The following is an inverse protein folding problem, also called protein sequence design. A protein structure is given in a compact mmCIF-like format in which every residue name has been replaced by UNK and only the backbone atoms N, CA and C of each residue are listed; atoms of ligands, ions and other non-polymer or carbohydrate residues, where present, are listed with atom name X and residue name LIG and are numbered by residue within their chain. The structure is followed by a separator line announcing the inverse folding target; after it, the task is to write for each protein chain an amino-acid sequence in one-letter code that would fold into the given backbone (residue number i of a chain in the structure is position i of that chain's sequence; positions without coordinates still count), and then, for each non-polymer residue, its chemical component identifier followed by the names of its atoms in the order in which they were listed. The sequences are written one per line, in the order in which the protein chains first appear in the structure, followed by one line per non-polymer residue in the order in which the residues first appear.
data_IF_386907287894
#
_entry.id   IF_386907287894
#
_cell.length_a   1.000
_cell.length_b   1.000
_cell.length_c   1.000
_cell.angle_alpha   90.00
_cell.angle_beta   90.00
_cell.angle_gamma   90.00
#
_symmetry.space_group_name_H-M   'P 1'
#
loop_
_entity.id
_entity.type
_entity.pdbx_description
1 polymer ?
#
# COMPACT_ATOMS: atom_id res chain seq x y z
N UNK A 1 -6.59 -45.79 -14.27
CA UNK A 1 -6.73 -46.56 -15.17
C UNK A 1 -7.41 -45.70 -16.36
N UNK A 2 -7.30 -46.20 -17.77
CA UNK A 2 -8.04 -45.97 -18.76
C UNK A 2 -8.42 -43.97 -19.05
N UNK A 3 -7.02 -43.68 -19.82
CA UNK A 3 -7.16 -42.76 -21.05
C UNK A 3 -6.29 -41.89 -21.54
N UNK A 4 -5.29 -42.24 -22.47
CA UNK A 4 -4.57 -41.77 -23.12
C UNK A 4 -3.19 -42.96 -23.43
N UNK A 5 -3.99 -43.44 -24.70
CA UNK A 5 -2.95 -44.04 -25.36
C UNK A 5 -3.85 -44.12 -26.85
N UNK A 6 -3.36 -43.22 -27.95
CA UNK A 6 -3.30 -43.04 -29.33
C UNK A 6 -3.07 -41.15 -29.86
N UNK A 7 -1.93 -41.42 -30.19
CA UNK A 7 -1.40 -41.22 -31.52
C UNK A 7 0.16 -41.49 -32.05
N UNK A 8 -0.04 -42.35 -32.83
CA UNK A 8 0.54 -42.94 -33.86
C UNK A 8 0.10 -42.10 -35.37
N UNK A 9 1.01 -41.56 -35.80
CA UNK A 9 1.08 -41.88 -37.22
C UNK A 9 1.37 -39.93 -37.92
N UNK A 10 2.28 -39.71 -37.99
CA UNK A 10 3.09 -39.18 -39.30
C UNK A 10 4.31 -39.33 -39.55
N UNK A 11 5.14 -40.44 -39.39
CA UNK A 11 6.61 -39.86 -39.63
C UNK A 11 6.78 -39.75 -41.28
N UNK A 12 6.92 -38.91 -41.62
CA UNK A 12 7.32 -38.17 -43.08
C UNK A 12 9.30 -38.33 -42.63
N UNK A 13 9.57 -39.28 -43.16
CA UNK A 13 11.07 -38.93 -42.92
C UNK A 13 11.81 -37.93 -44.33
N UNK A 14 12.08 -36.93 -42.90
CA UNK A 14 13.07 -35.21 -43.62
C UNK A 14 14.28 -36.28 -42.81
N UNK A 15 15.73 -36.58 -43.55
CA UNK A 15 16.66 -36.35 -43.21
C UNK A 15 17.05 -35.37 -42.22
N UNK A 16 17.39 -35.99 -41.05
CA UNK A 16 17.76 -35.85 -39.51
C UNK A 16 19.21 -34.87 -39.88
N UNK A 17 19.02 -33.26 -40.91
CA UNK A 17 20.21 -32.70 -40.29
C UNK A 17 19.97 -32.38 -38.81
N UNK A 18 20.08 -32.87 -38.06
CA UNK A 18 20.36 -32.42 -35.99
C UNK A 18 20.91 -30.83 -36.72
N UNK A 19 19.69 -30.11 -36.11
CA UNK A 19 20.79 -29.22 -35.67
C UNK A 19 21.79 -29.25 -34.91
N UNK A 20 22.47 -28.24 -35.34
CA UNK A 20 24.34 -28.10 -34.52
C UNK A 20 23.75 -27.38 -33.37
N UNK A 21 23.42 -28.39 -32.59
CA UNK A 21 23.06 -27.81 -30.84
C UNK A 21 24.66 -27.54 -30.23
N UNK A 22 24.98 -26.12 -30.03
CA UNK A 22 26.43 -26.05 -29.48
C UNK A 22 25.52 -24.98 -27.97
N UNK A 23 26.98 -25.60 -26.81
CA UNK A 23 26.39 -25.18 -25.69
C UNK A 23 26.54 -22.78 -25.41
N UNK A 24 25.38 -23.14 -24.71
CA UNK A 24 25.41 -21.95 -24.25
C UNK A 24 26.17 -21.73 -23.09
N UNK A 25 26.38 -20.34 -22.82
CA UNK A 25 26.90 -20.13 -21.44
C UNK A 25 26.28 -18.75 -20.83
N UNK A 26 25.62 -19.01 -20.28
CA UNK A 26 24.97 -18.01 -18.80
C UNK A 26 25.35 -18.32 -17.88
N UNK A 27 24.98 -16.61 -17.17
CA UNK A 27 25.85 -16.77 -15.64
C UNK A 27 24.66 -15.97 -15.42
N UNK A 28 24.21 -16.74 -13.98
CA UNK A 28 23.88 -15.58 -12.87
C UNK A 28 24.28 -14.35 -12.46
N UNK A 29 23.64 -13.71 -12.05
CA UNK A 29 24.15 -11.88 -11.45
C UNK A 29 25.19 -12.70 -10.02
N UNK A 30 25.42 -13.62 -9.40
CA UNK A 30 26.41 -13.74 -8.48
C UNK A 30 27.73 -14.11 -9.46
N UNK A 31 27.64 -14.77 -10.76
CA UNK A 31 28.93 -15.33 -11.60
C UNK A 31 28.61 -16.75 -11.97
N UNK A 32 28.14 -17.52 -11.39
CA UNK A 32 27.89 -18.83 -11.41
C UNK A 32 27.40 -19.22 -12.73
N UNK A 33 28.08 -20.24 -13.23
CA UNK A 33 27.43 -20.77 -14.98
C UNK A 33 26.18 -21.47 -14.38
N UNK A 34 25.34 -21.65 -15.49
CA UNK A 34 24.13 -22.15 -15.39
C UNK A 34 24.10 -23.35 -16.32
N UNK A 35 24.31 -24.41 -15.82
CA UNK A 35 24.84 -25.67 -16.32
C UNK A 35 23.74 -26.27 -17.19
N UNK A 36 23.82 -27.01 -18.08
CA UNK A 36 23.01 -27.89 -19.25
C UNK A 36 22.10 -26.79 -20.08
N UNK A 37 23.09 -25.79 -20.94
CA UNK A 37 22.13 -24.67 -21.69
C UNK A 37 22.88 -24.65 -23.05
N UNK A 38 21.94 -24.25 -23.46
CA UNK A 38 21.92 -24.83 -24.94
C UNK A 38 21.97 -23.79 -26.22
N UNK A 39 22.75 -23.57 -26.92
CA UNK A 39 21.89 -22.88 -28.52
C UNK A 39 21.25 -23.96 -28.94
N UNK A 40 19.59 -22.97 -29.30
CA UNK A 40 18.97 -24.27 -30.39
C UNK A 40 18.76 -23.48 -31.56
N UNK A 41 19.16 -24.13 -33.07
CA UNK A 41 18.36 -22.76 -33.87
C UNK A 41 16.41 -23.15 -34.22
N UNK A 42 16.25 -21.58 -34.39
CA UNK A 42 14.56 -22.03 -35.71
C UNK A 42 15.02 -22.98 -35.86
N UNK A 43 13.63 -24.12 -35.81
CA UNK A 43 13.09 -25.08 -37.12
C UNK A 43 11.49 -24.81 -37.27
N UNK A 44 10.78 -23.99 -36.44
CA UNK A 44 9.08 -23.97 -37.06
C UNK A 44 9.27 -22.97 -38.35
N UNK A 45 8.29 -23.26 -39.40
CA UNK A 45 7.94 -22.87 -40.12
C UNK A 45 6.92 -21.83 -39.46
N UNK A 46 6.54 -20.95 -40.46
CA UNK A 46 5.38 -19.89 -40.10
C UNK A 46 3.98 -20.43 -39.76
N UNK A 47 3.78 -21.35 -40.67
CA UNK A 47 2.41 -22.84 -40.82
C UNK A 47 2.55 -23.02 -39.35
N UNK A 48 3.60 -23.97 -39.23
CA UNK A 48 3.76 -24.60 -37.64
C UNK A 48 3.19 -23.61 -36.60
N UNK A 49 3.97 -22.40 -36.41
CA UNK A 49 3.53 -21.40 -35.46
C UNK A 49 2.60 -20.94 -35.51
N UNK A 50 1.76 -20.88 -36.35
CA UNK A 50 -0.05 -20.55 -36.24
C UNK A 50 -0.58 -21.96 -35.83
N UNK A 51 -0.25 -23.18 -36.51
CA UNK A 51 -1.29 -24.20 -35.90
C UNK A 51 -0.90 -24.48 -34.36
N UNK A 52 0.21 -24.16 -33.69
CA UNK A 52 0.94 -24.66 -32.40
C UNK A 52 0.23 -23.21 -31.80
N UNK A 53 -0.05 -22.62 -31.83
CA UNK A 53 -0.94 -21.20 -31.40
C UNK A 53 -2.61 -21.64 -31.23
N UNK A 54 -2.80 -21.96 -32.55
CA UNK A 54 -4.65 -22.26 -32.42
C UNK A 54 -4.69 -23.35 -31.16
N UNK A 55 -3.75 -24.17 -31.61
CA UNK A 55 -3.71 -25.55 -30.60
C UNK A 55 -3.79 -25.00 -28.98
N UNK A 56 -3.16 -24.36 -28.30
CA UNK A 56 -2.43 -23.86 -27.10
C UNK A 56 -4.09 -22.59 -26.46
N UNK A 57 -4.09 -21.70 -27.98
CA UNK A 57 -5.41 -20.85 -27.06
C UNK A 57 -6.64 -21.88 -27.36
N UNK A 58 -6.75 -23.30 -28.13
CA UNK A 58 -8.19 -23.75 -27.34
C UNK A 58 -8.14 -24.82 -26.43
N UNK A 59 -6.60 -24.97 -26.07
CA UNK A 59 -6.77 -25.80 -24.51
C UNK A 59 -6.71 -25.01 -23.86
N UNK A 60 -6.03 -23.32 -23.83
CA UNK A 60 -5.91 -22.67 -22.38
C UNK A 60 -6.47 -21.20 -22.34
N UNK A 61 -8.08 -21.52 -23.03
CA UNK A 61 -8.80 -20.28 -23.42
C UNK A 61 -8.61 -18.90 -22.07
N UNK A 62 -8.43 -18.80 -20.95
CA UNK A 62 -7.98 -17.49 -20.29
C UNK A 62 -6.89 -17.25 -20.45
N UNK A 63 -5.64 -18.23 -20.94
CA UNK A 63 -4.55 -17.46 -21.40
C UNK A 63 -4.40 -16.53 -22.31
N UNK A 64 -3.43 -15.41 -22.25
CA UNK A 64 -3.55 -14.46 -23.28
C UNK A 64 -1.82 -14.96 -23.78
N UNK A 65 -2.20 -14.67 -25.05
CA UNK A 65 -1.22 -15.00 -26.07
C UNK A 65 0.10 -13.82 -26.09
N UNK A 66 1.19 -13.92 -26.14
CA UNK A 66 2.04 -12.81 -26.48
C UNK A 66 3.55 -12.73 -27.60
N UNK A 67 3.55 -14.09 -27.28
CA UNK A 67 4.74 -14.44 -28.30
C UNK A 67 4.38 -15.64 -29.07
N UNK A 68 5.02 -15.72 -30.37
CA UNK A 68 4.96 -16.85 -31.13
C UNK A 68 5.69 -18.10 -30.82
N UNK A 69 5.37 -19.63 -31.73
CA UNK A 69 6.55 -20.28 -31.04
C UNK A 69 7.64 -20.29 -31.71
N UNK A 70 8.38 -20.18 -30.51
CA UNK A 70 9.73 -20.55 -31.11
C UNK A 70 10.80 -21.32 -29.99
N UNK A 71 11.20 -22.68 -30.86
CA UNK A 71 12.26 -23.52 -30.25
C UNK A 71 13.61 -23.16 -29.79
N UNK A 72 14.24 -21.89 -29.80
CA UNK A 72 15.58 -21.54 -29.91
C UNK A 72 15.70 -21.32 -28.02
N UNK A 73 14.44 -21.34 -27.52
CA UNK A 73 14.40 -20.79 -25.97
C UNK A 73 13.31 -21.32 -24.64
N UNK A 74 12.93 -21.88 -23.71
CA UNK A 74 12.26 -22.14 -23.09
C UNK A 74 11.91 -21.54 -21.76
N UNK A 75 10.76 -22.20 -20.83
CA UNK A 75 10.57 -21.35 -19.87
C UNK A 75 11.78 -20.81 -18.86
N UNK A 76 12.49 -21.62 -18.35
CA UNK A 76 13.39 -21.28 -17.40
C UNK A 76 14.16 -20.26 -18.39
N UNK A 77 14.66 -20.18 -19.43
CA UNK A 77 15.37 -18.94 -20.09
C UNK A 77 14.99 -17.46 -20.16
N UNK A 78 13.42 -17.90 -20.61
CA UNK A 78 11.94 -16.75 -20.30
C UNK A 78 12.50 -15.78 -18.93
N UNK A 79 12.44 -16.92 -17.68
CA UNK A 79 12.14 -16.47 -16.73
C UNK A 79 13.11 -15.52 -15.96
N UNK A 80 14.74 -16.41 -16.36
CA UNK A 80 15.63 -15.90 -15.34
C UNK A 80 17.13 -15.57 -16.21
N UNK A 81 16.90 -15.28 -17.69
CA UNK A 81 17.94 -14.58 -18.57
C UNK A 81 17.25 -13.72 -19.65
N UNK A 82 16.24 -14.29 -20.35
CA UNK A 82 15.59 -13.22 -21.94
C UNK A 82 14.79 -12.34 -21.23
N UNK A 83 14.47 -12.29 -19.94
CA UNK A 83 13.24 -11.49 -19.63
C UNK A 83 14.30 -10.19 -18.72
N UNK A 84 15.51 -10.07 -18.89
CA UNK A 84 16.30 -9.30 -18.22
C UNK A 84 17.83 -8.68 -19.23
N UNK A 85 16.96 -9.26 -20.62
CA UNK A 85 17.76 -8.58 -21.88
C UNK A 85 18.70 -9.59 -22.30
N UNK A 86 18.55 -10.93 -21.89
CA UNK A 86 19.61 -12.13 -22.22
C UNK A 86 19.16 -12.43 -23.95
N UNK A 87 20.64 -13.79 -24.15
CA UNK A 87 20.13 -14.17 -25.41
C UNK A 87 19.23 -15.45 -25.38
N UNK A 88 18.67 -15.67 -26.45
CA UNK A 88 17.98 -16.52 -26.84
C UNK A 88 18.70 -18.48 -26.72
N UNK A 89 18.44 -18.73 -25.59
CA UNK A 89 19.07 -20.23 -25.42
C UNK A 89 17.92 -21.26 -24.47
N UNK A 90 18.28 -22.29 -24.59
CA UNK A 90 17.48 -23.42 -23.82
C UNK A 90 18.12 -23.88 -22.62
N UNK A 91 17.74 -23.34 -21.38
CA UNK A 91 17.87 -24.24 -20.07
C UNK A 91 17.47 -25.37 -19.64
N UNK A 92 18.04 -26.55 -19.38
CA UNK A 92 17.67 -27.75 -18.70
C UNK A 92 17.39 -28.77 -19.52
N UNK A 93 17.74 -29.08 -20.52
CA UNK A 93 17.72 -30.24 -21.79
C UNK A 93 17.40 -31.49 -21.06
N UNK A 94 18.58 -31.71 -19.95
CA UNK A 94 18.70 -33.20 -19.53
C UNK A 94 18.42 -32.70 -17.67
N UNK A 95 18.58 -31.73 -16.99
CA UNK A 95 18.34 -31.42 -15.82
C UNK A 95 17.30 -30.58 -15.48
N UNK A 96 17.34 -29.65 -14.45
CA UNK A 96 16.42 -28.28 -14.28
C UNK A 96 17.65 -27.46 -13.51
N UNK A 97 18.30 -26.91 -14.35
CA UNK A 97 19.42 -25.81 -14.22
C UNK A 97 19.55 -24.72 -12.78
N UNK A 98 18.10 -24.10 -12.90
CA UNK A 98 17.87 -22.94 -12.09
C UNK A 98 17.87 -23.08 -10.46
N UNK A 99 18.23 -23.84 -9.61
CA UNK A 99 18.61 -23.87 -8.42
C UNK A 99 19.71 -23.22 -7.90
N UNK A 100 20.54 -22.71 -9.30
CA UNK A 100 21.66 -22.13 -9.18
C UNK A 100 21.50 -20.79 -8.55
N UNK A 101 20.41 -19.85 -9.42
CA UNK A 101 19.82 -18.69 -9.41
C UNK A 101 19.62 -18.17 -7.73
N UNK A 102 19.47 -18.82 -6.82
CA UNK A 102 18.79 -18.73 -5.66
C UNK A 102 19.85 -19.94 -4.06
N UNK A 103 20.81 -20.70 -4.90
CA UNK A 103 21.92 -21.37 -3.95
C UNK A 103 23.01 -20.68 -4.09
N UNK A 104 23.11 -19.81 -5.52
CA UNK A 104 24.52 -18.65 -5.12
C UNK A 104 24.48 -17.67 -4.67
N UNK A 105 22.77 -17.00 -3.99
CA UNK A 105 22.80 -15.87 -3.32
C UNK A 105 22.05 -14.49 -4.31
N UNK A 106 21.70 -14.80 -5.91
CA UNK A 106 21.94 -14.15 -7.35
C UNK A 106 20.02 -13.81 -6.71
N UNK A 107 19.36 -14.44 -6.27
CA UNK A 107 17.65 -14.29 -6.06
C UNK A 107 17.57 -15.02 -4.12
N UNK A 108 16.42 -14.44 -3.86
CA UNK A 108 16.04 -14.92 -2.62
C UNK A 108 14.76 -15.38 -2.31
N UNK A 109 14.60 -16.16 -1.90
CA UNK A 109 13.37 -17.08 -2.34
C UNK A 109 12.14 -16.12 -1.30
N UNK A 110 10.94 -15.70 -1.15
CA UNK A 110 10.07 -14.93 -1.06
C UNK A 110 8.46 -15.83 -0.99
N UNK A 111 7.47 -14.61 -0.88
CA UNK A 111 6.16 -15.09 -1.08
C UNK A 111 5.32 -14.39 -1.55
N UNK A 112 4.24 -15.06 -2.49
CA UNK A 112 3.55 -14.32 -2.98
C UNK A 112 3.16 -12.95 -3.46
N UNK A 113 3.01 -12.76 -1.82
CA UNK A 113 2.22 -11.14 -1.40
C UNK A 113 3.85 -10.01 -1.37
N UNK A 114 4.75 -10.52 -1.34
CA UNK A 114 6.02 -9.87 -1.76
C UNK A 114 5.93 -9.08 -3.24
N UNK A 115 5.74 -7.48 -2.72
CA UNK A 115 5.46 -6.98 -4.13
C UNK A 115 7.44 -7.03 -5.12
N UNK A 116 8.05 -7.22 -4.24
CA UNK A 116 9.33 -7.32 -5.06
C UNK A 116 9.29 -8.76 -5.67
N UNK A 117 8.78 -9.66 -5.38
CA UNK A 117 8.86 -10.45 -6.00
C UNK A 117 8.36 -10.74 -7.67
N UNK A 118 9.74 -11.44 -8.12
CA UNK A 118 9.44 -11.38 -10.19
C UNK A 118 10.01 -12.41 -10.38
N UNK A 119 10.64 -13.77 -9.90
CA UNK A 119 10.49 -14.97 -10.36
C UNK A 119 9.44 -15.84 -9.45
N UNK A 120 9.16 -17.01 -10.61
CA UNK A 120 8.68 -18.43 -9.77
C UNK A 120 9.24 -19.54 -10.26
N UNK A 121 9.45 -20.32 -9.77
CA UNK A 121 9.93 -21.50 -10.08
C UNK A 121 8.67 -22.75 -9.68
N UNK A 122 8.32 -23.65 -10.00
CA UNK A 122 7.50 -24.54 -9.93
C UNK A 122 8.38 -26.45 -9.98
N UNK A 123 8.17 -26.40 -8.42
CA UNK A 123 9.40 -28.02 -8.41
C UNK A 123 9.09 -28.79 -8.90
N UNK A 124 7.24 -29.32 -8.72
CA UNK A 124 7.28 -30.39 -9.13
C UNK A 124 7.11 -30.25 -10.84
N UNK A 125 7.22 -29.54 -11.22
CA UNK A 125 6.80 -29.42 -12.67
C UNK A 125 7.70 -28.55 -14.09
N UNK A 126 9.11 -28.56 -13.85
CA UNK A 126 9.96 -28.24 -14.14
C UNK A 126 9.79 -27.16 -15.17
N UNK A 127 8.96 -26.09 -14.45
CA UNK A 127 8.96 -24.50 -14.71
C UNK A 127 9.21 -23.54 -14.28
N UNK A 128 9.18 -22.49 -15.07
CA UNK A 128 9.73 -20.97 -14.45
C UNK A 128 9.09 -20.01 -15.05
N UNK A 129 8.85 -18.99 -14.42
CA UNK A 129 8.02 -17.89 -14.91
C UNK A 129 8.51 -16.86 -14.29
N UNK A 130 7.84 -15.34 -15.17
CA UNK A 130 8.02 -14.48 -14.72
C UNK A 130 6.60 -13.95 -13.29
N UNK A 131 6.80 -13.16 -12.30
CA UNK A 131 5.69 -13.02 -12.16
C UNK A 131 4.77 -11.33 -12.36
N UNK A 132 3.85 -11.16 -12.49
CA UNK A 132 3.25 -9.79 -13.00
C UNK A 132 2.47 -9.23 -11.08
N UNK A 133 3.33 -8.80 -10.67
CA UNK A 133 2.78 -8.38 -8.95
C UNK A 133 1.74 -7.01 -8.97
N UNK A 134 1.23 -6.70 -8.13
CA UNK A 134 0.84 -7.73 -8.08
C UNK A 134 -0.48 -8.43 -8.28
N UNK A 135 -0.42 -9.43 -9.09
CA UNK A 135 -1.51 -10.33 -9.37
C UNK A 135 -1.03 -12.25 -9.60
N UNK A 136 -2.47 -12.40 -9.58
CA UNK A 136 -2.08 -14.40 -9.91
C UNK A 136 -2.60 -14.83 -11.30
N UNK A 137 -1.12 -13.74 -12.08
CA UNK A 137 -0.57 -14.00 -13.36
C UNK A 137 1.05 -14.23 -13.48
N UNK A 138 0.75 -15.41 -14.46
CA UNK A 138 2.11 -15.49 -14.76
C UNK A 138 3.07 -15.09 -15.92
N UNK A 139 4.03 -15.14 -16.48
CA UNK A 139 4.18 -14.95 -18.11
C UNK A 139 5.61 -16.10 -18.46
N UNK A 140 5.59 -17.19 -19.19
CA UNK A 140 6.29 -17.98 -19.23
C UNK A 140 5.86 -18.40 -20.92
N UNK A 141 7.20 -19.40 -21.57
CA UNK A 141 7.11 -20.13 -22.37
C UNK A 141 6.63 -21.47 -21.73
N UNK A 142 5.83 -22.10 -23.11
CA UNK A 142 5.56 -23.59 -22.56
C UNK A 142 6.36 -24.53 -23.56
N UNK A 143 7.18 -24.70 -23.15
CA UNK A 143 8.62 -25.47 -23.50
C UNK A 143 8.79 -25.02 -25.17
N UNK A 144 9.37 -25.27 -26.25
CA UNK A 144 9.69 -24.97 -27.32
C UNK A 144 8.61 -24.29 -28.12
N UNK A 145 7.27 -23.75 -27.47
CA UNK A 145 6.43 -23.64 -27.61
C UNK A 145 5.91 -22.00 -28.03
N UNK A 146 4.80 -21.49 -27.36
CA UNK A 146 4.47 -20.02 -27.49
C UNK A 146 4.89 -19.58 -26.49
N UNK A 147 4.96 -17.67 -25.99
CA UNK A 147 4.72 -17.45 -24.68
C UNK A 147 3.27 -16.73 -24.50
N UNK A 148 2.84 -17.14 -23.15
CA UNK A 148 1.95 -16.97 -22.59
C UNK A 148 1.92 -15.73 -21.52
N UNK A 149 0.57 -15.25 -21.38
CA UNK A 149 0.78 -15.08 -19.87
C UNK A 149 -0.77 -15.23 -19.28
N UNK A 150 -0.54 -16.54 -18.20
CA UNK A 150 -1.60 -16.97 -17.91
C UNK A 150 -1.66 -16.94 -16.24
N UNK A 151 -3.18 -17.65 -15.72
CA UNK A 151 -2.90 -18.12 -14.79
C UNK A 151 -2.26 -19.93 -13.97
N UNK A 152 -2.52 -20.03 -12.87
CA UNK A 152 -1.77 -21.31 -12.40
C UNK A 152 -2.34 -22.34 -12.60
N UNK A 153 -3.82 -22.32 -13.34
CA UNK A 153 -5.08 -22.87 -13.11
C UNK A 153 -5.36 -23.08 -14.82
N UNK A 154 -4.78 -22.38 -15.97
CA UNK A 154 -4.64 -21.74 -16.94
C UNK A 154 -3.62 -22.63 -17.80
N UNK A 155 -2.80 -23.45 -17.83
CA UNK A 155 -1.54 -23.33 -17.81
C UNK A 155 -1.38 -25.53 -18.18
N UNK A 156 -0.71 -25.52 -18.92
CA UNK A 156 -0.10 -26.78 -19.28
C UNK A 156 1.05 -27.58 -18.14
N UNK A 157 1.35 -26.66 -16.76
CA UNK A 157 2.26 -26.74 -15.53
C UNK A 157 1.58 -26.97 -14.39
N UNK A 158 0.36 -27.72 -14.54
CA UNK A 158 -0.23 -28.14 -13.07
C UNK A 158 0.15 -29.22 -11.94
N UNK A 159 1.06 -29.66 -12.59
CA UNK A 159 1.45 -31.04 -11.65
C UNK A 159 2.01 -30.10 -9.77
N UNK A 160 2.79 -28.79 -10.40
CA UNK A 160 2.95 -28.20 -9.22
C UNK A 160 2.18 -27.62 -7.99
N UNK A 161 2.25 -28.37 -6.73
CA UNK A 161 1.38 -27.99 -5.72
C UNK A 161 1.43 -27.11 -5.15
N UNK A 162 3.12 -27.04 -4.88
CA UNK A 162 3.13 -25.05 -4.51
C UNK A 162 3.94 -24.45 -5.43
N UNK A 163 4.29 -23.32 -5.22
CA UNK A 163 5.02 -22.68 -6.37
C UNK A 163 5.98 -21.68 -4.88
N UNK A 164 7.13 -21.49 -5.97
CA UNK A 164 8.45 -20.90 -5.10
C UNK A 164 8.48 -19.63 -5.53
N UNK A 165 8.42 -18.24 -4.88
CA UNK A 165 8.49 -17.12 -5.53
C UNK A 165 10.20 -17.00 -5.00
N UNK A 166 10.48 -16.03 -5.85
CA UNK A 166 12.11 -15.07 -6.08
C UNK A 166 12.30 -13.74 -6.30
N UNK A 167 13.00 -12.89 -5.53
CA UNK A 167 13.66 -11.64 -5.72
C UNK A 167 14.47 -11.49 -5.68
N UNK A 168 15.18 -10.95 -6.82
CA UNK A 168 16.57 -10.33 -6.84
C UNK A 168 16.90 -9.89 -4.88
N UNK A 169 18.63 -10.48 -5.04
CA UNK A 169 18.54 -9.97 -4.06
C UNK A 169 20.05 -8.79 -3.68
N UNK A 170 20.02 -7.89 -4.86
CA UNK A 170 20.80 -7.18 -4.77
C UNK A 170 19.76 -5.56 -4.89
N UNK A 171 19.83 -4.86 -3.52
CA UNK A 171 18.70 -3.27 -3.17
C UNK A 171 19.68 -2.57 -3.16
N UNK A 172 18.96 -1.16 -3.74
CA UNK A 172 19.38 -0.32 -3.46
C UNK A 172 19.23 0.46 -2.04
N UNK A 173 19.90 0.97 -0.99
CA UNK A 173 19.16 1.42 0.19
C UNK A 173 19.93 2.69 0.62
N UNK A 174 19.19 3.54 1.39
CA UNK A 174 19.38 5.09 1.26
C UNK A 174 18.28 5.95 2.21
N UNK A 175 18.62 6.69 2.37
CA UNK A 175 17.28 7.83 2.78
C UNK A 175 16.20 8.13 1.58
N UNK A 176 14.87 8.34 1.36
CA UNK A 176 14.15 8.09 0.41
C UNK A 176 13.13 9.34 0.72
N UNK A 177 13.28 10.35 1.69
CA UNK A 177 12.95 11.94 2.20
C UNK A 177 13.86 12.56 2.40
N UNK A 178 13.99 13.93 1.59
CA UNK A 178 15.35 14.82 1.68
C UNK A 178 14.70 16.19 1.83
N UNK A 179 15.34 17.19 2.96
CA UNK A 179 15.00 18.44 3.23
C UNK A 179 16.12 19.22 2.18
N UNK A 180 15.62 20.04 1.48
CA UNK A 180 16.10 20.82 0.77
C UNK A 180 16.79 21.99 1.43
N UNK A 181 17.86 22.62 2.47
CA UNK A 181 17.87 23.40 3.20
C UNK A 181 17.15 25.28 2.47
N UNK A 182 16.87 25.79 2.96
CA UNK A 182 16.21 26.98 2.26
C UNK A 182 17.20 28.02 1.55
N UNK A 183 18.26 27.95 2.09
CA UNK A 183 19.03 29.30 1.51
C UNK A 183 20.25 28.29 0.33
N UNK A 184 19.73 26.99 -0.02
CA UNK A 184 20.44 25.51 -0.79
C UNK A 184 19.63 25.55 -2.28
N UNK A 185 20.28 25.12 -3.04
CA UNK A 185 19.60 24.43 -4.38
C UNK A 185 19.56 22.86 -4.22
N UNK A 186 20.40 22.07 -3.80
CA UNK A 186 20.50 21.00 -3.29
C UNK A 186 20.57 20.07 -1.76
N UNK A 187 20.35 18.88 -1.87
CA UNK A 187 20.50 18.23 -0.88
C UNK A 187 21.49 16.70 -1.07
N UNK A 188 22.39 16.58 -0.75
CA UNK A 188 23.12 15.56 -0.67
C UNK A 188 22.87 14.23 0.09
N UNK A 189 22.75 13.04 -0.22
CA UNK A 189 23.10 12.05 -0.06
C UNK A 189 23.71 10.85 -0.09
N UNK A 190 23.92 9.70 0.40
CA UNK A 190 24.75 8.35 0.06
C UNK A 190 23.53 6.87 -0.39
N UNK A 191 23.88 6.80 -1.37
CA UNK A 191 23.36 5.39 -1.46
C UNK A 191 23.88 3.89 -1.50
N UNK A 192 23.67 3.02 -1.00
CA UNK A 192 24.51 1.76 -1.06
C UNK A 192 23.40 0.87 -1.80
N UNK A 193 24.10 -0.22 -2.84
CA UNK A 193 23.65 -1.15 -3.01
C UNK A 193 24.42 -2.18 -2.86
N UNK A 194 23.45 -3.55 -1.98
CA UNK A 194 24.22 -4.12 -1.34
C UNK A 194 23.86 -5.74 -2.28
N UNK A 195 25.15 -6.63 -2.12
CA UNK A 195 25.39 -7.82 -2.40
C UNK A 195 25.98 -7.41 -3.88
N UNK A 196 26.95 -6.64 -4.24
CA UNK A 196 27.56 -6.77 -5.75
C UNK A 196 28.02 -7.61 -5.79
N UNK A 197 28.22 -8.27 -7.09
CA UNK A 197 29.02 -9.27 -7.37
C UNK A 197 30.17 -8.60 -7.40
N UNK A 198 31.68 -10.07 -6.84
CA UNK A 198 32.73 -9.42 -6.70
C UNK A 198 33.36 -8.83 -8.17
N UNK A 199 33.82 -7.74 -8.15
CA UNK A 199 34.97 -7.43 -9.02
C UNK A 199 33.36 -6.75 -10.21
N UNK A 200 32.24 -7.03 -9.91
CA UNK A 200 31.48 -6.27 -11.03
C UNK A 200 31.77 -4.62 -10.70
N UNK A 201 31.26 -3.87 -11.88
CA UNK A 201 31.39 -2.45 -11.63
C UNK A 201 29.82 -1.78 -11.47
N UNK A 202 29.31 -0.84 -10.99
CA UNK A 202 27.96 -0.02 -11.10
C UNK A 202 28.06 1.36 -11.76
N UNK A 203 26.51 0.92 -12.82
CA UNK A 203 26.30 2.14 -13.30
C UNK A 203 25.05 3.03 -12.39
N UNK A 204 25.16 4.02 -12.04
CA UNK A 204 24.24 4.57 -11.15
C UNK A 204 23.54 5.17 -12.03
N UNK A 205 21.94 5.40 -12.30
CA UNK A 205 21.72 6.42 -13.15
C UNK A 205 20.76 7.04 -12.12
N UNK A 206 20.35 8.35 -11.95
CA UNK A 206 19.62 9.49 -11.68
C UNK A 206 18.82 9.90 -12.74
N UNK A 207 17.73 10.78 -12.52
CA UNK A 207 16.94 11.93 -13.29
C UNK A 207 18.10 13.34 -13.41
N UNK A 208 18.70 12.99 -14.63
CA UNK A 208 19.62 14.79 -14.50
C UNK A 208 18.78 15.72 -14.38
N UNK A 209 17.48 15.76 -14.64
CA UNK A 209 17.06 17.42 -14.24
C UNK A 209 16.58 17.71 -12.97
N UNK A 210 16.35 16.33 -11.92
CA UNK A 210 16.16 16.40 -11.03
C UNK A 210 17.48 15.80 -9.33
N UNK A 211 18.66 15.24 -10.06
CA UNK A 211 19.45 15.21 -9.79
C UNK A 211 20.78 15.03 -10.05
N UNK A 212 22.13 14.88 -9.13
CA UNK A 212 23.63 14.48 -9.69
C UNK A 212 24.68 13.77 -9.62
N UNK A 213 24.94 12.58 -9.93
CA UNK A 213 26.10 11.91 -9.18
C UNK A 213 27.17 12.45 -9.04
N UNK A 214 27.29 12.93 -7.44
CA UNK A 214 28.74 13.81 -7.17
C UNK A 214 30.00 12.79 -7.15
N UNK A 215 29.72 11.99 -6.50
CA UNK A 215 30.82 10.65 -6.99
C UNK A 215 30.25 9.55 -6.57
N UNK A 216 30.93 7.93 -6.86
CA UNK A 216 30.62 6.96 -6.45
C UNK A 216 30.52 5.88 -7.58
N UNK A 217 30.56 6.49 -9.05
CA UNK A 217 30.51 6.03 -10.17
C UNK A 217 31.36 4.64 -10.16
N UNK A 218 31.20 3.57 -10.70
CA UNK A 218 31.60 2.35 -10.47
C UNK A 218 31.74 1.24 -9.36
N UNK A 219 30.92 2.27 -8.49
CA UNK A 219 31.13 1.15 -6.52
C UNK A 219 29.43 1.07 -6.54
N UNK A 220 29.77 0.16 -5.47
CA UNK A 220 28.45 -0.41 -4.59
C UNK A 220 28.05 0.69 -3.96
N UNK A 221 28.89 2.15 -3.85
CA UNK A 221 27.93 3.25 -3.00
C UNK A 221 28.28 4.66 -3.98
N UNK A 222 27.51 5.36 -3.67
CA UNK A 222 26.95 6.60 -4.59
C UNK A 222 26.82 7.66 -3.73
N UNK A 223 27.34 9.00 -4.32
CA UNK A 223 26.68 9.85 -2.92
C UNK A 223 26.30 10.41 -4.53
N UNK A 224 25.38 11.26 -4.32
CA UNK A 224 24.03 11.93 -5.02
C UNK A 224 23.46 13.15 -4.41
N UNK A 225 23.66 14.09 -5.36
CA UNK A 225 23.13 15.55 -4.94
C UNK A 225 21.64 15.69 -5.45
N UNK A 226 20.67 15.92 -4.97
CA UNK A 226 19.09 16.40 -5.40
C UNK A 226 18.67 18.26 -5.40
N UNK A 227 17.94 18.42 -6.10
CA UNK A 227 17.21 19.26 -6.63
C UNK A 227 15.99 19.75 -6.51
N UNK A 228 15.17 18.42 -6.84
CA UNK A 228 13.80 17.65 -7.21
C UNK A 228 13.44 16.36 -6.90
N UNK A 229 12.09 15.59 -6.53
CA UNK A 229 12.20 14.41 -6.38
C UNK A 229 12.92 13.70 -7.70
N UNK A 230 13.44 12.09 -7.29
CA UNK A 230 14.25 11.52 -8.18
C UNK A 230 13.85 10.00 -8.23
N UNK A 231 14.36 9.29 -9.15
CA UNK A 231 14.59 8.07 -9.05
C UNK A 231 16.28 7.69 -8.79
N UNK A 232 16.46 6.93 -7.80
CA UNK A 232 18.20 6.13 -8.01
C UNK A 232 17.90 4.58 -8.71
N UNK A 233 18.37 4.74 -9.42
CA UNK A 233 18.78 3.04 -9.97
C UNK A 233 20.39 2.78 -10.20
N UNK A 234 20.44 1.69 -10.98
CA UNK A 234 21.59 1.08 -11.24
C UNK A 234 21.77 -0.14 -12.13
N UNK A 235 22.54 -0.01 -13.28
CA UNK A 235 22.71 -1.50 -13.86
C UNK A 235 24.59 -1.80 -13.11
N UNK A 236 23.87 -3.21 -12.76
CA UNK A 236 25.60 -3.90 -12.28
C UNK A 236 25.55 -4.53 -13.65
N UNK A 237 27.33 -3.97 -13.61
CA UNK A 237 27.97 -5.21 -15.35
C UNK A 237 28.88 -5.93 -14.04
N UNK A 238 28.44 -7.37 -14.51
CA UNK A 238 29.09 -8.62 -14.25
C UNK A 238 30.03 -8.73 -14.70
N UNK A 239 31.25 -9.46 -14.00
CA UNK A 239 32.84 -9.82 -14.76
C UNK A 239 32.06 -10.85 -15.79
N UNK A 240 31.18 -11.44 -16.01
CA UNK A 240 30.22 -12.39 -16.79
C UNK A 240 30.24 -12.02 -18.34
N UNK A 241 29.80 -10.73 -18.10
CA UNK A 241 29.37 -10.29 -18.97
C UNK A 241 27.70 -9.98 -19.20
N UNK A 242 26.96 -10.01 -17.96
CA UNK A 242 25.30 -9.51 -17.81
C UNK A 242 25.50 -8.46 -17.21
N UNK A 243 24.25 -8.05 -17.36
CA UNK A 243 23.77 -6.54 -17.23
C UNK A 243 22.92 -6.74 -16.11
N UNK A 244 22.64 -6.31 -14.83
CA UNK A 244 22.04 -6.72 -14.05
C UNK A 244 20.93 -5.10 -14.02
N UNK A 245 19.82 -4.97 -13.67
CA UNK A 245 18.80 -3.98 -13.91
C UNK A 245 18.43 -3.64 -12.46
N UNK A 246 18.83 -2.44 -12.00
CA UNK A 246 18.28 -2.82 -10.08
C UNK A 246 16.84 -2.29 -10.15
N UNK A 247 16.37 -2.54 -9.68
CA UNK A 247 14.63 -2.02 -9.37
C UNK A 247 15.18 -0.65 -8.53
N UNK A 248 14.41 0.93 -9.23
CA UNK A 248 14.57 2.14 -8.82
C UNK A 248 14.06 2.08 -7.31
N UNK A 249 14.95 3.33 -6.49
CA UNK A 249 14.69 3.62 -5.41
C UNK A 249 13.80 4.94 -5.58
N UNK A 250 12.82 5.11 -5.13
CA UNK A 250 12.38 6.66 -4.99
C UNK A 250 12.48 7.48 -4.21
N UNK A 251 13.03 8.64 -4.29
CA UNK A 251 13.78 9.40 -3.29
C UNK A 251 12.77 10.85 -3.59
N UNK A 252 12.16 11.46 -2.63
CA UNK A 252 11.31 12.91 -2.08
C UNK A 252 12.35 13.77 -2.26
N UNK A 253 12.60 14.78 -2.40
CA UNK A 253 13.50 16.23 -2.04
C UNK A 253 13.08 17.17 -2.24
N UNK A 254 12.52 18.14 -1.03
CA UNK A 254 11.41 19.39 -1.51
C UNK A 254 12.51 20.40 -0.38
N UNK A 255 12.23 21.73 -1.05
CA UNK A 255 12.69 22.53 0.10
C UNK A 255 11.53 23.35 0.85
N UNK A 256 10.05 22.39 0.34
CA UNK A 256 9.11 23.03 1.51
C UNK A 256 8.65 21.60 2.40
N UNK A 257 8.00 21.99 3.24
CA UNK A 257 8.09 20.82 4.25
C UNK A 257 7.17 19.49 3.70
N UNK A 258 7.75 18.40 3.80
CA UNK A 258 6.81 17.55 3.94
C UNK A 258 6.23 16.46 5.01
N UNK A 259 4.87 16.32 5.26
CA UNK A 259 4.48 14.98 6.32
C UNK A 259 4.78 14.21 5.79
N UNK A 260 5.07 13.81 6.82
CA UNK A 260 5.62 11.99 6.47
C UNK A 260 4.29 10.73 7.13
N UNK A 261 3.55 11.78 8.15
CA UNK A 261 2.86 10.58 9.30
C UNK A 261 2.14 11.69 9.86
N UNK A 262 0.45 11.45 9.87
CA UNK A 262 -0.41 11.99 11.10
C UNK A 262 -0.19 10.41 12.26
N UNK A 263 0.14 11.16 13.46
CA UNK A 263 -0.04 10.74 14.91
C UNK A 263 -1.21 11.41 15.27
N UNK A 264 -1.98 10.31 16.19
CA UNK A 264 -3.31 10.37 16.86
C UNK A 264 -3.31 9.42 18.50
N UNK A 265 -3.20 10.81 19.31
CA UNK A 265 -3.55 10.01 20.32
C UNK A 265 -4.22 10.39 21.59
N UNK A 266 -4.31 10.58 22.62
CA UNK A 266 -4.41 10.82 23.59
C UNK A 266 -3.87 11.66 24.90
N UNK A 267 -3.76 12.97 25.12
CA UNK A 267 -3.40 13.97 25.94
C UNK A 267 -3.95 14.41 27.12
N UNK A 268 -5.42 14.53 26.94
CA UNK A 268 -6.40 14.61 27.90
C UNK A 268 -7.01 13.73 28.45
N UNK A 269 -7.75 13.61 29.69
CA UNK A 269 -8.67 12.66 30.07
C UNK A 269 -9.58 12.30 29.78
N UNK A 270 -10.59 13.60 28.64
CA UNK A 270 -12.10 13.06 28.28
C UNK A 270 -12.38 12.36 27.34
N UNK A 271 -13.59 11.47 27.49
CA UNK A 271 -13.95 10.52 26.20
C UNK A 271 -14.04 11.68 24.91
N UNK A 272 -13.51 11.10 24.01
CA UNK A 272 -13.63 11.58 22.66
C UNK A 272 -12.46 12.59 22.49
N UNK A 273 -11.43 13.21 23.38
CA UNK A 273 -10.97 14.28 23.18
C UNK A 273 -9.51 13.35 22.20
N UNK A 274 -9.07 13.87 21.50
CA UNK A 274 -7.32 13.71 21.05
C UNK A 274 -6.43 14.78 20.14
N UNK A 275 -5.26 14.43 20.04
CA UNK A 275 -4.39 15.53 19.70
C UNK A 275 -3.82 14.75 18.46
N UNK A 276 -3.86 15.72 17.40
CA UNK A 276 -2.87 15.21 16.09
C UNK A 276 -1.48 15.81 16.51
N UNK A 277 -0.78 15.17 15.81
CA UNK A 277 0.48 15.76 15.92
C UNK A 277 1.49 15.24 13.98
N UNK A 278 1.70 16.38 12.92
CA UNK A 278 2.07 16.05 11.87
C UNK A 278 3.60 15.64 12.38
N UNK A 279 4.43 14.42 11.34
CA UNK A 279 5.14 14.15 10.92
C UNK A 279 6.13 14.97 10.41
N UNK A 280 6.91 15.99 10.31
CA UNK A 280 7.12 16.63 8.85
C UNK A 280 8.54 16.91 9.33
N UNK A 281 9.34 17.19 7.86
CA UNK A 281 10.60 16.77 7.57
C UNK A 281 11.34 18.11 8.21
N UNK A 282 10.89 19.24 8.34
CA UNK A 282 10.93 20.62 8.83
C UNK A 282 9.53 20.79 10.27
N UNK A 283 10.90 20.77 10.86
CA UNK A 283 10.17 21.29 12.30
C UNK A 283 9.17 22.45 12.93
N UNK A 284 9.84 23.60 12.20
CA UNK A 284 9.46 24.76 11.97
C UNK A 284 8.40 25.33 11.41
N UNK A 285 7.78 23.76 10.30
CA UNK A 285 6.34 24.47 9.78
C UNK A 285 5.07 24.87 10.24
N UNK A 286 4.76 25.51 10.00
CA UNK A 286 3.14 25.91 10.09
C UNK A 286 2.41 24.83 9.81
N UNK A 287 1.40 24.03 10.67
CA UNK A 287 0.38 22.85 9.95
C UNK A 287 -0.51 23.35 9.91
N UNK A 288 -1.16 23.56 8.66
CA UNK A 288 -2.62 23.42 8.49
C UNK A 288 -3.68 22.83 9.03
N UNK A 289 -4.61 22.52 9.16
CA UNK A 289 -5.54 21.29 9.58
C UNK A 289 -7.09 20.81 8.59
N UNK A 290 -7.26 19.74 8.73
CA UNK A 290 -8.84 19.66 8.22
C UNK A 290 -9.10 18.19 8.70
N UNK A 291 -10.17 17.92 8.92
CA UNK A 291 -11.11 16.71 8.85
C UNK A 291 -12.00 16.60 8.66
N UNK A 292 -12.65 15.09 8.03
CA UNK A 292 -14.08 14.68 7.90
C UNK A 292 -14.75 14.12 8.69
N UNK A 293 -16.39 14.41 8.39
CA UNK A 293 -17.38 13.25 9.37
C UNK A 293 -17.47 14.94 10.60
N UNK A 294 -18.38 14.47 11.21
CA UNK A 294 -18.38 15.26 12.56
C UNK A 294 -17.42 15.44 13.14
N UNK A 295 -16.72 16.48 13.07
CA UNK A 295 -15.68 17.03 14.09
C UNK A 295 -15.22 17.84 14.34
N UNK A 296 -14.39 18.51 15.32
CA UNK A 296 -13.61 19.74 15.90
C UNK A 296 -12.67 19.78 16.04
N UNK A 297 -11.31 20.59 15.17
CA UNK A 297 -9.78 20.80 15.29
C UNK A 297 -10.26 22.38 16.25
N UNK A 298 -9.49 22.72 16.89
CA UNK A 298 -8.99 24.03 17.68
C UNK A 298 -7.51 23.75 18.71
N UNK A 299 -6.83 24.71 18.74
CA UNK A 299 -5.83 24.76 19.20
C UNK A 299 -5.84 24.45 20.76
N UNK A 300 -4.68 23.85 21.22
CA UNK A 300 -4.24 22.92 21.91
C UNK A 300 -4.80 23.80 23.85
N UNK A 301 -5.76 23.84 24.72
CA UNK A 301 -5.41 24.66 25.75
C UNK A 301 -4.65 24.99 26.48
N UNK A 302 -3.93 25.59 27.16
CA UNK A 302 -2.81 25.96 27.93
C UNK A 302 -1.86 25.86 26.97
N UNK A 303 -1.24 26.72 25.77
CA UNK A 303 -0.24 26.49 24.95
C UNK A 303 1.24 27.15 26.05
N UNK A 304 0.78 27.91 26.75
CA UNK A 304 2.15 28.48 28.00
C UNK A 304 2.31 27.42 28.76
N UNK A 305 1.72 26.08 29.34
CA UNK A 305 1.85 24.90 29.57
C UNK A 305 2.48 23.75 29.23
N UNK A 306 2.57 23.79 27.68
CA UNK A 306 3.14 23.16 27.30
C UNK A 306 4.91 23.37 26.82
N UNK A 307 5.20 23.64 27.47
CA UNK A 307 6.85 24.37 27.68
C UNK A 307 7.99 23.29 27.14
N UNK A 308 6.97 21.99 27.67
CA UNK A 308 8.00 20.65 27.33
C UNK A 308 7.53 20.19 25.72
N UNK A 309 6.35 20.17 25.14
CA UNK A 309 6.14 19.86 23.76
C UNK A 309 6.94 21.02 22.52
N UNK A 310 8.40 20.18 22.34
CA UNK A 310 8.81 20.03 21.25
C UNK A 310 8.25 20.47 19.82
N UNK A 311 8.33 21.96 19.32
CA UNK A 311 7.29 22.68 17.72
C UNK A 311 5.92 22.41 18.13
N UNK A 312 5.39 23.00 19.22
CA UNK A 312 3.89 23.06 19.49
C UNK A 312 3.16 23.49 18.05
N UNK A 313 3.83 24.17 17.39
CA UNK A 313 3.38 24.26 16.00
C UNK A 313 2.87 23.10 15.07
N UNK A 314 3.12 22.02 15.27
CA UNK A 314 2.85 20.95 14.84
C UNK A 314 1.76 20.44 15.62
N UNK A 315 1.33 20.70 16.12
CA UNK A 315 0.18 19.33 17.15
C UNK A 315 -1.42 20.41 16.61
N UNK A 316 -2.53 19.77 17.05
CA UNK A 316 -3.76 20.25 17.08
C UNK A 316 -4.45 19.46 18.29
N UNK A 317 -5.45 20.07 18.31
CA UNK A 317 -6.00 19.26 19.46
C UNK A 317 -7.74 19.28 18.14
N UNK A 318 -8.26 17.73 18.93
CA UNK A 318 -9.51 17.54 17.91
C UNK A 318 -10.56 16.60 18.91
N UNK A 319 -11.65 16.77 18.93
CA UNK A 319 -12.95 16.32 19.55
C UNK A 319 -13.85 15.76 18.26
N UNK A 320 -13.38 14.26 18.60
CA UNK A 320 -14.84 13.35 17.58
C UNK A 320 -16.34 13.34 18.09
N UNK A 321 -17.57 13.59 17.96
CA UNK A 321 -18.75 13.21 18.48
C UNK A 321 -19.48 11.75 17.86
N UNK A 322 -18.92 11.29 16.76
CA UNK A 322 -19.54 10.14 16.49
C UNK A 322 -18.50 8.98 16.08
N UNK A 323 -18.84 7.75 16.03
CA UNK A 323 -17.88 6.43 15.82
C UNK A 323 -17.90 6.19 14.39
N UNK A 324 -16.85 6.20 14.12
CA UNK A 324 -16.54 5.58 12.44
C UNK A 324 -15.12 5.79 12.32
N UNK A 325 -15.19 6.25 10.93
CA UNK A 325 -13.51 6.63 9.82
C UNK A 325 -13.74 7.78 9.70
N UNK A 326 -12.62 8.61 10.17
CA UNK A 326 -12.39 9.88 9.90
C UNK A 326 -10.82 9.58 9.46
N UNK A 327 -11.31 10.75 8.11
CA UNK A 327 -9.83 11.41 7.15
C UNK A 327 -8.86 12.46 7.83
N UNK A 328 -7.98 12.51 8.37
CA UNK A 328 -7.59 13.44 8.77
C UNK A 328 -6.30 13.76 8.17
N UNK A 329 -6.54 15.37 7.42
CA UNK A 329 -5.81 16.04 6.16
C UNK A 329 -4.92 16.90 6.73
N UNK A 330 -3.51 17.33 6.37
CA UNK A 330 -2.83 18.30 6.68
C UNK A 330 -1.97 19.07 5.98
N UNK A 331 -1.35 20.25 5.48
CA UNK A 331 -0.34 21.18 4.54
C UNK A 331 0.48 21.72 5.65
N UNK A 332 1.72 21.40 5.09
CA UNK A 332 2.31 22.06 6.56
C UNK A 332 3.26 23.14 5.34
N UNK A 333 3.45 23.91 5.86
CA UNK A 333 3.78 25.48 4.96
C UNK A 333 4.98 25.55 5.80
N UNK A 334 6.46 26.27 5.31
CA UNK A 334 7.61 27.29 6.00
C UNK A 334 7.94 28.42 5.56
N UNK A 335 8.70 28.91 5.86
CA UNK A 335 9.10 30.36 4.94
C UNK A 335 9.56 30.22 3.40
N UNK A 336 9.91 29.20 3.15
CA UNK A 336 10.01 28.90 1.46
C UNK A 336 8.35 28.87 0.54
N UNK A 337 7.75 28.27 1.41
CA UNK A 337 6.31 28.04 0.90
C UNK A 337 5.14 27.02 1.63
N UNK A 338 4.53 26.07 0.88
CA UNK A 338 3.15 25.59 1.36
C UNK A 338 3.92 23.94 0.62
N UNK A 339 4.01 22.42 1.64
CA UNK A 339 3.95 21.74 0.82
C UNK A 339 2.74 20.74 0.60
N UNK A 340 2.77 19.99 -0.11
CA UNK A 340 1.85 18.96 -0.06
C UNK A 340 0.70 18.58 0.82
N UNK A 341 -0.34 18.33 0.43
CA UNK A 341 -0.90 17.61 2.14
C UNK A 341 -0.85 16.39 2.24
N UNK A 342 -0.01 15.84 3.13
CA UNK A 342 -0.77 14.73 3.81
C UNK A 342 -2.07 13.95 4.36
N UNK A 343 -2.78 12.73 4.12
CA UNK A 343 -4.29 12.36 4.24
C UNK A 343 -4.14 10.60 4.86
N UNK A 344 -4.51 10.92 6.62
CA UNK A 344 -4.36 9.63 7.03
C UNK A 344 -6.06 9.42 7.89
N UNK A 345 -6.47 8.22 7.62
CA UNK A 345 -7.67 7.93 8.00
C UNK A 345 -7.71 7.19 9.54
N UNK A 346 -8.31 7.39 10.39
CA UNK A 346 -8.42 6.68 11.33
C UNK A 346 -10.01 6.54 11.83
N UNK A 347 -10.24 4.68 12.77
CA UNK A 347 -10.99 4.62 13.26
C UNK A 347 -11.24 5.05 14.17
N UNK A 348 -12.14 5.87 14.73
CA UNK A 348 -12.52 6.21 16.10
C UNK A 348 -13.89 5.35 16.96
N UNK A 349 -13.67 5.28 17.76
CA UNK A 349 -14.37 4.60 19.13
C UNK A 349 -14.48 5.41 19.94
N UNK A 350 -14.21 5.85 20.89
CA UNK A 350 -14.22 6.65 21.49
C UNK A 350 -14.49 8.23 21.58
N UNK A 351 -15.59 8.52 21.52
CA UNK A 351 -16.52 10.00 21.32
C UNK A 351 -16.49 10.69 22.71
N UNK A 352 -17.00 12.22 22.50
CA UNK A 352 -17.23 13.17 23.00
C UNK A 352 -18.98 13.32 23.55
N UNK A 353 -19.18 13.12 24.59
CA UNK A 353 -20.84 12.95 25.17
C UNK A 353 -21.24 14.19 24.80
N UNK A 354 -21.93 14.63 23.85
CA UNK A 354 -23.01 15.48 23.79
C UNK A 354 -23.61 15.76 25.50
N UNK A 355 -23.55 16.93 26.26
CA UNK A 355 -24.29 17.06 27.55
C UNK A 355 -24.79 16.03 27.96
N UNK A 356 -25.33 15.81 29.77
CA UNK A 356 -26.16 14.61 29.67
C UNK A 356 -27.13 15.53 30.80
N UNK A 357 -28.40 15.12 31.23
CA UNK A 357 -29.74 15.60 31.55
C UNK A 357 -30.42 14.86 32.22
N UNK A 358 -30.94 14.54 33.40
CA UNK A 358 -31.89 14.21 34.59
C UNK A 358 -32.97 14.93 34.52
N UNK A 359 -34.36 14.12 34.68
CA UNK A 359 -35.29 14.22 35.12
C UNK A 359 -35.59 13.57 36.61
N UNK A 360 -36.34 14.46 37.83
CA UNK A 360 -36.50 13.84 38.85
C UNK A 360 -38.04 14.62 39.09
N UNK A 361 -39.12 13.68 40.29
CA UNK A 361 -38.96 11.90 40.78
C UNK A 361 -39.09 11.76 38.78
N UNK A 362 -39.08 10.21 38.74
CA UNK A 362 -39.95 9.64 37.44
C UNK A 362 -39.72 8.15 38.26
N UNK A 363 -40.98 7.55 38.73
CA UNK A 363 -42.41 8.73 38.13
C UNK A 363 -42.12 9.54 38.46
N UNK A 364 -43.17 10.80 37.82
CA UNK A 364 -43.73 11.85 38.67
C UNK A 364 -44.91 11.98 39.07
N UNK A 365 -45.11 11.93 40.21
CA UNK A 365 -45.93 11.48 41.34
C UNK A 365 -47.50 12.87 40.86
N UNK A 366 -46.60 14.04 40.74
CA UNK A 366 -47.47 15.12 40.62
C UNK A 366 -47.66 16.23 39.43
N UNK A 367 -47.70 17.57 39.31
CA UNK A 367 -47.60 18.54 38.85
C UNK A 367 -46.59 19.28 38.08
N UNK A 368 -45.41 18.88 38.26
CA UNK A 368 -44.10 19.29 38.27
C UNK A 368 -42.80 17.97 38.10
N UNK A 369 -41.66 18.28 37.11
CA UNK A 369 -40.89 17.08 37.29
C UNK A 369 -39.81 18.39 37.41
N UNK A 370 -38.47 17.95 37.82
CA UNK A 370 -37.25 18.77 38.30
C UNK A 370 -36.44 18.02 36.97
N UNK A 371 -36.09 19.21 35.97
CA UNK A 371 -34.91 18.66 34.93
C UNK A 371 -33.63 19.23 35.37
N UNK A 372 -32.35 18.65 35.31
CA UNK A 372 -30.75 19.16 35.43
C UNK A 372 -30.18 18.53 34.77
N UNK A 373 -29.32 19.96 34.06
CA UNK A 373 -28.68 19.87 32.56
C UNK A 373 -27.00 19.72 32.89
N UNK A 374 -26.33 18.41 32.91
CA UNK A 374 -24.63 19.03 33.32
C UNK A 374 -24.07 18.90 31.88
N UNK A 375 -24.18 20.19 32.23
CA UNK A 375 -22.82 20.47 30.53
C UNK A 375 -21.42 20.32 31.26
N UNK A 376 -20.38 20.15 30.68
CA UNK A 376 -18.92 20.31 31.02
C UNK A 376 -18.34 21.45 30.47
N UNK A 377 -19.36 22.00 29.30
CA UNK A 377 -18.74 23.10 28.48
C UNK A 377 -19.38 24.18 28.47
N UNK A 378 -18.76 25.18 28.45
CA UNK A 378 -19.46 26.85 28.36
C UNK A 378 -19.95 27.07 27.26
N UNK A 379 -20.53 26.63 26.68
CA UNK A 379 -21.57 27.17 25.46
C UNK A 379 -22.49 26.26 25.05
N UNK A 380 -23.58 27.35 24.68
CA UNK A 380 -24.51 28.33 24.71
C UNK A 380 -25.74 28.87 25.13
N UNK A 381 -26.14 30.04 24.97
CA UNK A 381 -27.47 30.82 25.89
C UNK A 381 -27.81 30.50 26.23
N UNK A 382 -29.24 29.21 25.51
CA UNK A 382 -30.74 28.46 25.71
C UNK A 382 -30.57 27.08 25.32
N UNK A 383 -30.78 26.00 25.87
CA UNK A 383 -31.83 24.82 26.20
C UNK A 383 -32.65 24.82 25.80
N UNK A 384 -33.70 24.35 23.70
CA UNK A 384 -34.71 23.86 23.70
C UNK A 384 -35.21 22.41 24.39
N UNK A 385 -36.36 22.46 25.32
CA UNK A 385 -36.88 21.09 26.04
C UNK A 385 -38.29 21.10 25.79
N UNK A 386 -38.21 19.94 25.11
CA UNK A 386 -39.50 19.19 24.25
C UNK A 386 -39.78 18.07 24.79
N UNK A 387 -41.43 17.62 25.37
CA UNK A 387 -41.79 15.97 25.35
C UNK A 387 -42.77 15.89 24.60
N UNK A 388 -43.11 14.54 24.53
CA UNK A 388 -42.95 14.02 23.01
C UNK A 388 -43.93 12.78 23.36
N UNK A 389 -45.10 12.32 23.05
CA UNK A 389 -45.76 11.37 23.42
C UNK A 389 -45.07 10.14 23.28
N UNK A 390 -45.69 8.64 23.99
CA UNK A 390 -44.50 7.47 24.00
C UNK A 390 -44.08 7.07 22.70
N UNK A 391 -45.13 7.41 21.70
CA UNK A 391 -44.24 7.07 19.98
C UNK A 391 -43.65 7.73 19.60
N UNK A 392 -43.19 8.78 20.60
CA UNK A 392 -42.66 10.13 19.47
C UNK A 392 -42.43 10.63 18.76
N UNK A 393 -44.18 10.79 18.82
CA UNK A 393 -44.77 11.10 16.83
C UNK A 393 -45.28 12.74 17.43
N UNK A 394 -45.35 12.82 18.54
CA UNK A 394 -46.40 14.88 18.49
C UNK A 394 -45.49 15.20 19.50
N UNK A 395 -45.02 16.53 19.69
CA UNK A 395 -44.76 17.46 21.00
C UNK A 395 -45.77 17.67 21.35
N UNK A 396 -45.59 17.89 22.92
CA UNK A 396 -47.06 17.59 23.51
C UNK A 396 -47.32 18.77 24.41
N UNK A 397 -45.27 19.40 24.51
CA UNK A 397 -44.88 20.61 25.70
C UNK A 397 -43.35 20.60 24.97
N UNK A 398 -43.24 22.09 24.79
CA UNK A 398 -41.97 22.89 24.34
C UNK A 398 -42.09 23.84 25.29
N UNK A 399 -40.32 24.28 25.49
CA UNK A 399 -39.82 25.36 26.30
C UNK A 399 -38.37 25.52 26.21
N UNK A 400 -38.19 27.09 26.14
CA UNK A 400 -36.75 27.76 25.83
C UNK A 400 -36.17 28.25 26.80
N UNK A 401 -35.08 27.96 27.52
CA UNK A 401 -34.31 28.32 28.84
C UNK A 401 -33.44 28.52 28.64
N UNK A 402 -32.34 29.74 29.27
CA UNK A 402 -31.23 29.60 29.45
C UNK A 402 -30.55 28.63 31.03
N UNK A 403 -31.24 28.38 31.57
CA UNK A 403 -31.41 27.66 32.75
C UNK A 403 -30.75 26.40 33.15
N UNK A 404 -29.45 25.62 33.24
CA UNK A 404 -29.16 24.22 33.69
C UNK A 404 -30.23 23.50 34.72
N UNK A 405 -30.85 24.04 35.11
CA UNK A 405 -32.02 23.44 36.58
C UNK A 405 -32.95 24.29 36.55
N UNK A 406 -34.05 23.45 36.10
CA UNK A 406 -35.71 24.07 36.40
C UNK A 406 -36.83 23.02 36.93
N UNK A 407 -37.58 23.46 37.52
CA UNK A 407 -39.21 22.83 37.26
C UNK A 407 -40.22 23.14 36.18
N UNK A 408 -40.33 22.21 35.74
CA UNK A 408 -41.25 22.14 34.11
C UNK A 408 -42.58 21.97 35.11
N UNK A 409 -43.42 22.54 34.95
CA UNK A 409 -45.02 22.15 34.88
C UNK A 409 -45.22 21.33 34.31
N UNK A 410 -45.69 20.33 34.20
CA UNK A 410 -46.53 18.73 33.39
C UNK A 410 -48.20 18.56 33.64
N UNK A 411 -48.75 19.58 34.21
CA UNK A 411 -49.94 19.79 34.87
C UNK A 411 -50.90 19.30 33.92
N UNK A 412 -50.77 19.26 32.51
CA UNK A 412 -51.25 19.30 31.28
C UNK A 412 -51.31 18.44 30.90
N UNK A 413 -50.37 17.14 31.35
CA UNK A 413 -50.19 15.94 30.48
C UNK A 413 -50.79 15.14 30.88
N UNK A 414 -51.66 13.73 30.40
CA UNK A 414 -51.97 12.64 30.62
C UNK A 414 -51.21 12.13 31.67
N UNK A 415 -51.57 10.95 32.41
CA UNK A 415 -50.89 9.97 33.12
C UNK A 415 -50.60 8.78 31.84
N UNK A 416 -49.39 8.54 31.90
CA UNK A 416 -48.44 7.36 31.05
C UNK A 416 -47.42 7.24 30.70
N UNK A 417 -46.68 7.23 29.55
CA UNK A 417 -45.20 7.71 28.78
C UNK A 417 -44.90 8.54 28.17
N UNK A 418 -43.87 8.94 28.32
CA UNK A 418 -43.26 10.18 27.67
C UNK A 418 -42.06 10.18 27.15
N UNK A 419 -41.71 11.13 26.42
CA UNK A 419 -39.99 11.02 26.15
C UNK A 419 -39.84 12.65 26.18
N UNK A 420 -39.26 13.33 26.99
CA UNK A 420 -38.34 14.27 27.67
C UNK A 420 -36.81 14.40 26.05
N UNK A 421 -37.10 15.46 25.58
CA UNK A 421 -35.41 15.90 24.94
C UNK A 421 -35.30 16.88 25.15
N UNK A 422 -33.80 17.29 25.55
CA UNK A 422 -33.13 18.35 25.58
C UNK A 422 -32.35 19.09 24.57
N UNK A 423 -32.12 19.77 23.60
CA UNK A 423 -31.41 20.47 22.77
C UNK A 423 -30.49 21.44 22.96
N UNK A 424 -29.18 21.59 22.66
CA UNK A 424 -28.23 23.04 22.29
C UNK A 424 -28.20 23.12 21.39
N UNK A 425 -28.79 23.99 20.30
CA UNK A 425 -28.12 23.94 19.46
C UNK A 425 -28.60 22.87 18.29
N UNK A 426 -27.46 21.91 17.32
CA UNK A 426 -27.82 20.72 16.97
C UNK A 426 -27.46 19.59 17.81
N UNK A 427 -27.27 20.05 19.21
CA UNK A 427 -26.73 18.97 20.12
C UNK A 427 -28.33 18.15 20.82
N UNK A 428 -28.16 16.95 20.95
CA UNK A 428 -29.66 16.33 21.36
C UNK A 428 -29.25 15.18 22.92
N UNK A 429 -30.47 15.04 23.76
CA UNK A 429 -30.04 14.31 24.67
C UNK A 429 -31.45 13.96 24.84
N UNK A 430 -31.94 12.71 25.14
CA UNK A 430 -33.21 12.05 25.20
C UNK A 430 -33.03 11.03 26.67
N UNK A 431 -34.54 11.34 27.44
CA UNK A 431 -34.80 10.69 28.27
C UNK A 431 -36.21 10.41 28.73
N UNK A 432 -36.76 8.41 28.95
CA UNK A 432 -38.26 8.58 29.51
C UNK A 432 -38.54 9.10 30.55
N UNK A 433 -39.77 9.62 30.80
CA UNK A 433 -40.70 10.62 31.44
C UNK A 433 -41.67 9.65 31.98
N UNK A 434 -42.29 9.28 33.35
CA UNK A 434 -43.66 8.27 33.72
C UNK A 434 -44.15 9.14 34.13
N UNK A 435 -45.57 9.35 33.99
CA UNK A 435 -46.35 10.25 34.53
C UNK A 435 -47.39 9.44 35.39
N UNK A 436 -47.64 9.50 36.93
CA UNK A 436 -48.54 8.47 37.40
C UNK A 436 -48.93 9.32 38.49
N UNK A 437 -50.06 10.05 38.51
CA UNK A 437 -51.18 10.65 39.10
C UNK A 437 -51.71 10.05 40.00
N UNK A 438 -51.74 9.88 41.67
CA UNK A 438 -52.77 8.99 41.67
C UNK A 438 -54.32 9.40 42.10
#
# INVERSE_FOLDING_TARGET
MERLFRIQGLICLLLCITPDIVWGQVYTPQGSLVSDTYAIPGYYSPAQKLAIKQEYEQAYPRAIYIDEADPTYNCHAYAWHISEGGSHVWMGMSTNPTSIYWEDGSYIETTASDPEATKVSYPDDNHSAIVSTPSYYFISKWGNTCLFKHTKSDCPYQRSKTLRYFKLSMKISGKQVLVIPPSGNTVTSEYILSRVPVGASVEWVVDRGAATIVSGQGSDKVRIAFSYNSSVSAIVHCNTGLDVKIPSLHVIASKYPIVTDIDLFKYGQGNGEYTVKALVTDPTSVCTWECSGHSRLYEIPYPDDASFIENPNLFRAIDFYERGSYTISVYAANAVGIGTSFSKTFDIQDVKSSFSFSVSPNPVIGNVMQLEIVNRVRSVEQFTISVYTADYSQVVKELVTPLSSLIVDISSLEDGEYWVEVKEGDRVCKQRLDIKRQ
#
